data_IF_198960436813
#
_entry.id   IF_198960436813
#
_cell.length_a   1.000
_cell.length_b   1.000
_cell.length_c   1.000
_cell.angle_alpha   90.00
_cell.angle_beta   90.00
_cell.angle_gamma   90.00
#
_symmetry.space_group_name_H-M   'P 1'
#
loop_
_entity.id
_entity.type
_entity.pdbx_description
1 polymer ?
#
# COMPACT_ATOMS: atom_id res chain seq x y z
N UNK A 1 -5.70 -41.06 10.29
CA UNK A 1 -4.89 -39.93 9.58
C UNK A 1 -3.72 -40.73 9.19
N UNK A 2 -3.23 -40.80 7.88
CA UNK A 2 -2.69 -41.34 6.97
C UNK A 2 -1.33 -40.51 7.98
N UNK A 3 -0.02 -41.03 7.71
CA UNK A 3 1.35 -40.63 8.64
C UNK A 3 1.69 -39.32 7.07
N UNK A 4 0.78 -39.13 5.82
CA UNK A 4 1.29 -37.71 4.97
C UNK A 4 0.36 -37.15 4.76
N UNK A 5 -0.94 -37.09 5.39
CA UNK A 5 -1.92 -35.92 5.98
C UNK A 5 -1.33 -35.50 7.46
N UNK A 6 -1.13 -35.83 8.03
CA UNK A 6 -0.22 -35.54 9.27
C UNK A 6 1.04 -34.26 9.10
N UNK A 7 1.60 -35.13 7.84
CA UNK A 7 2.95 -34.33 7.19
C UNK A 7 2.39 -32.86 6.70
N UNK A 8 1.29 -33.24 5.58
CA UNK A 8 0.80 -32.38 4.65
C UNK A 8 -0.08 -30.91 5.85
N UNK A 9 -0.36 -31.63 6.72
CA UNK A 9 -1.00 -30.31 7.86
C UNK A 9 -0.13 -29.44 8.43
N UNK A 10 1.18 -30.39 9.11
CA UNK A 10 2.45 -29.59 9.40
C UNK A 10 2.99 -28.83 8.47
N UNK A 11 3.30 -29.43 7.16
CA UNK A 11 3.83 -28.42 6.28
C UNK A 11 2.70 -27.10 5.92
N UNK A 12 1.48 -27.69 6.00
CA UNK A 12 0.60 -26.00 5.80
C UNK A 12 0.43 -25.32 7.13
N UNK A 13 0.90 -25.52 7.88
CA UNK A 13 0.43 -24.88 9.15
C UNK A 13 2.16 -23.83 9.27
N UNK A 14 3.00 -24.05 8.30
CA UNK A 14 3.77 -23.19 8.52
C UNK A 14 3.86 -21.88 7.69
N UNK A 15 2.76 -22.77 6.54
CA UNK A 15 1.91 -21.36 5.27
C UNK A 15 1.41 -20.33 5.77
N UNK A 16 0.71 -20.95 6.85
CA UNK A 16 -0.45 -20.44 7.52
C UNK A 16 -0.55 -19.17 8.57
N UNK A 17 0.59 -19.17 9.28
CA UNK A 17 0.94 -18.18 10.46
C UNK A 17 2.54 -17.68 9.70
N UNK A 18 2.43 -15.81 9.74
CA UNK A 18 3.60 -15.14 9.78
C UNK A 18 4.16 -15.67 11.07
N UNK A 19 5.88 -15.61 11.46
CA UNK A 19 6.51 -15.79 12.53
C UNK A 19 6.42 -14.75 13.34
N UNK A 20 6.05 -15.04 14.54
CA UNK A 20 5.18 -13.81 15.77
C UNK A 20 6.45 -12.90 15.68
N UNK A 21 7.65 -12.61 15.09
CA UNK A 21 8.82 -11.73 15.09
C UNK A 21 8.30 -10.68 13.78
N UNK A 22 8.01 -11.36 13.06
CA UNK A 22 7.56 -10.24 12.01
C UNK A 22 6.13 -9.80 12.57
N UNK A 23 5.40 -10.62 13.06
CA UNK A 23 4.07 -9.90 13.60
C UNK A 23 4.25 -8.85 14.72
N UNK A 24 5.37 -9.31 15.51
CA UNK A 24 5.59 -8.03 16.10
C UNK A 24 6.67 -6.84 16.21
N UNK A 25 6.75 -6.77 14.34
CA UNK A 25 7.55 -5.98 14.01
C UNK A 25 6.39 -5.14 13.10
N UNK A 26 5.24 -5.94 12.31
CA UNK A 26 4.43 -4.60 11.64
C UNK A 26 3.46 -4.26 12.54
N UNK A 27 2.85 -5.14 13.86
CA UNK A 27 2.31 -3.99 15.06
C UNK A 27 3.81 -2.72 15.90
N UNK A 28 4.73 -2.70 15.72
CA UNK A 28 5.67 -1.55 16.09
C UNK A 28 5.18 -0.93 14.81
N UNK A 29 5.49 -0.75 14.08
CA UNK A 29 5.86 -0.24 12.35
C UNK A 29 4.05 -0.04 12.58
N UNK A 30 2.93 -0.14 12.72
CA UNK A 30 1.78 0.26 12.61
C UNK A 30 1.51 1.45 13.84
N UNK A 31 1.39 0.96 15.16
CA UNK A 31 2.11 1.82 16.04
C UNK A 31 2.75 3.34 15.55
N UNK A 32 4.17 3.32 15.05
CA UNK A 32 4.94 4.13 15.43
C UNK A 32 3.99 5.19 13.92
N UNK A 33 3.43 4.78 12.78
CA UNK A 33 2.93 5.04 11.77
C UNK A 33 1.30 6.12 12.32
N UNK A 34 1.03 5.24 13.03
CA UNK A 34 -0.21 5.81 13.77
C UNK A 34 -0.21 7.14 14.80
N UNK A 35 1.12 7.42 14.90
CA UNK A 35 1.35 8.25 15.90
C UNK A 35 1.94 9.55 14.24
N UNK A 36 2.28 9.30 13.52
CA UNK A 36 2.64 9.94 12.31
C UNK A 36 1.84 11.68 11.93
N UNK A 37 1.94 12.40 12.37
CA UNK A 37 1.65 14.10 11.54
C UNK A 37 0.65 14.06 10.00
N UNK A 38 -0.35 14.55 10.27
CA UNK A 38 -0.98 14.47 8.89
C UNK A 38 -0.62 15.25 7.79
N UNK A 39 0.35 16.07 8.20
CA UNK A 39 1.50 16.80 7.10
C UNK A 39 2.61 15.79 6.44
N UNK A 40 3.08 14.82 6.59
CA UNK A 40 3.49 13.98 6.19
C UNK A 40 2.77 12.97 5.16
N UNK A 41 1.66 13.03 5.26
CA UNK A 41 0.63 12.58 3.76
C UNK A 41 0.36 13.78 2.55
N UNK A 42 0.02 13.14 1.49
CA UNK A 42 -0.19 14.17 0.06
C UNK A 42 -1.83 14.64 0.52
N UNK A 43 -1.93 16.19 0.27
CA UNK A 43 -2.81 17.08 0.68
C UNK A 43 -3.88 16.58 -0.87
N UNK A 44 -3.00 16.78 -1.98
CA UNK A 44 -4.21 16.80 -3.18
C UNK A 44 -4.30 15.18 -3.73
N UNK A 45 -5.16 15.40 -4.38
CA UNK A 45 -5.81 14.18 -5.05
C UNK A 45 -6.11 14.78 -6.77
N UNK A 46 -5.67 14.45 -7.64
CA UNK A 46 -6.04 14.46 -9.03
C UNK A 46 -6.57 13.17 -8.98
N UNK A 47 -8.34 13.52 -10.06
CA UNK A 47 -9.16 13.05 -10.81
C UNK A 47 -8.77 12.06 -12.03
N UNK A 48 -7.96 12.63 -12.84
CA UNK A 48 -7.50 12.44 -13.96
C UNK A 48 -6.22 11.30 -13.95
N UNK A 49 -5.84 11.07 -12.67
CA UNK A 49 -4.71 10.43 -12.36
C UNK A 49 -5.45 9.70 -11.64
N UNK A 50 -6.36 9.60 -10.82
CA UNK A 50 -6.90 8.64 -10.28
C UNK A 50 -8.13 7.55 -11.73
N UNK A 51 -8.25 8.25 -12.31
CA UNK A 51 -9.37 7.76 -13.30
C UNK A 51 -7.84 6.61 -14.82
N UNK A 52 -6.54 6.74 -14.57
CA UNK A 52 -5.78 6.87 -15.34
C UNK A 52 -5.50 5.41 -14.63
N UNK A 53 -4.77 5.49 -13.32
CA UNK A 53 -4.68 4.54 -12.80
C UNK A 53 -5.83 3.05 -12.72
N UNK A 54 -7.10 3.31 -12.35
CA UNK A 54 -8.32 2.54 -12.51
C UNK A 54 -8.04 1.72 -13.96
N UNK A 55 -8.17 2.98 -15.11
CA UNK A 55 -8.27 2.41 -16.45
C UNK A 55 -7.10 1.35 -16.63
N UNK A 56 -6.16 1.52 -16.30
CA UNK A 56 -4.68 0.54 -16.53
C UNK A 56 -4.90 -0.41 -15.63
N UNK A 57 -5.63 -0.40 -14.39
CA UNK A 57 -5.82 -1.76 -13.67
C UNK A 57 -6.80 -2.84 -14.55
N UNK A 58 -7.54 -2.14 -15.43
CA UNK A 58 -8.68 -2.88 -16.44
C UNK A 58 -7.82 -3.32 -17.32
N UNK A 59 -7.11 -2.27 -17.92
CA UNK A 59 -6.68 -2.84 -19.28
C UNK A 59 -5.62 -4.47 -19.46
N UNK A 60 -6.13 -4.57 -20.28
CA UNK A 60 -5.46 -6.36 -20.87
C UNK A 60 -4.05 -6.05 -20.25
N UNK A 61 -2.90 -5.30 -20.33
CA UNK A 61 -2.06 -5.73 -19.70
C UNK A 61 -1.66 -5.37 -18.19
N UNK A 62 -2.24 -4.30 -17.83
CA UNK A 62 -2.08 -4.39 -16.61
C UNK A 62 -2.98 -5.75 -15.51
N UNK A 63 -4.26 -6.07 -16.41
CA UNK A 63 -4.50 -7.25 -15.65
C UNK A 63 -3.41 -8.99 -16.17
N UNK A 64 -2.94 -8.72 -17.24
CA UNK A 64 -1.78 -9.50 -17.49
C UNK A 64 -0.60 -9.69 -16.41
N UNK A 65 -0.42 -8.25 -15.76
CA UNK A 65 0.67 -8.12 -14.66
C UNK A 65 0.23 -8.54 -12.96
N UNK A 66 -1.20 -8.16 -13.11
CA UNK A 66 -1.15 -8.83 -12.01
C UNK A 66 -1.41 -10.40 -11.91
N UNK A 67 -1.96 -10.98 -12.93
CA UNK A 67 -2.11 -12.52 -12.63
C UNK A 67 -0.43 -13.03 -12.64
N UNK A 68 0.97 -12.19 -13.42
CA UNK A 68 1.47 -12.69 -13.63
C UNK A 68 1.86 -12.60 -11.89
N UNK A 69 1.98 -11.80 -11.43
CA UNK A 69 2.24 -11.46 -9.87
C UNK A 69 1.58 -11.96 -8.99
N UNK A 70 0.21 -12.25 -8.91
CA UNK A 70 -0.44 -12.44 -7.84
C UNK A 70 -1.14 -14.30 -8.02
N UNK A 71 -1.04 -14.21 -9.42
CA UNK A 71 -2.19 -15.73 -9.76
C UNK A 71 -3.31 -15.37 -10.02
N UNK A 72 -3.60 -14.05 -9.97
CA UNK A 72 -5.40 -13.94 -10.63
C UNK A 72 -5.47 -12.43 -10.85
N UNK A 73 -7.08 -12.57 -12.00
CA UNK A 73 -7.66 -11.40 -12.07
C UNK A 73 -8.07 -10.12 -10.91
N UNK A 74 -7.82 -9.18 -11.37
CA UNK A 74 -8.07 -8.35 -9.76
C UNK A 74 -9.31 -7.66 -10.64
N UNK A 75 -9.77 -7.39 -9.16
CA UNK A 75 -11.19 -6.46 -9.45
C UNK A 75 -10.94 -5.10 -9.30
N UNK A 76 -9.79 -4.68 -9.45
CA UNK A 76 -9.03 -2.95 -9.31
C UNK A 76 -10.04 -2.29 -8.02
N UNK A 77 -10.40 -3.04 -6.72
CA UNK A 77 -10.98 -2.65 -5.88
C UNK A 77 -10.51 -1.27 -5.40
N UNK A 78 -8.66 -1.39 -5.16
CA UNK A 78 -8.17 -0.55 -4.46
C UNK A 78 -7.71 1.27 -5.52
N UNK A 79 -8.16 0.48 -6.82
CA UNK A 79 -7.98 2.19 -7.74
C UNK A 79 -9.08 2.15 -8.29
N UNK A 80 -10.15 1.63 -7.87
CA UNK A 80 -12.13 2.05 -8.19
C UNK A 80 -12.04 2.62 -6.85
N UNK A 81 -11.86 2.86 -5.38
CA UNK A 81 -11.82 3.22 -4.25
C UNK A 81 -11.63 4.50 -4.36
N UNK A 82 -10.45 4.64 -4.90
CA UNK A 82 -9.31 5.68 -5.37
C UNK A 82 -9.88 6.59 -5.75
N UNK A 83 -10.47 6.20 -6.93
CA UNK A 83 -11.04 7.10 -8.22
C UNK A 83 -12.67 7.54 -7.08
N UNK A 84 -13.46 6.77 -6.86
CA UNK A 84 -14.78 7.39 -5.96
C UNK A 84 -14.31 8.49 -4.76
N UNK A 85 -13.04 8.29 -4.24
CA UNK A 85 -12.61 9.45 -3.42
C UNK A 85 -12.15 10.77 -4.04
N UNK A 86 -11.75 10.20 -5.15
CA UNK A 86 -10.84 11.88 -5.80
C UNK A 86 -12.17 12.17 -6.49
N UNK A 87 -13.30 11.55 -7.13
CA UNK A 87 -14.34 12.11 -7.33
C UNK A 87 -14.77 13.06 -6.52
N UNK A 88 -14.80 13.21 -5.30
CA UNK A 88 -15.76 13.14 -3.95
C UNK A 88 -15.12 14.47 -3.43
N UNK A 89 -13.67 14.79 -3.55
CA UNK A 89 -12.64 15.47 -2.48
C UNK A 89 -11.61 15.92 -3.34
N UNK A 90 -11.34 15.29 -4.61
CA UNK A 90 -10.09 15.56 -5.44
C UNK A 90 -10.76 17.04 -6.66
N UNK A 91 -9.72 17.29 -7.17
CA UNK A 91 -9.61 17.73 -8.32
C UNK A 91 -9.22 17.47 -9.51
N UNK A 92 -9.85 18.28 -10.89
CA UNK A 92 -9.93 17.77 -12.10
C UNK A 92 -8.84 18.06 -12.46
N UNK A 93 -8.14 19.76 -12.47
CA UNK A 93 -6.46 20.36 -12.25
C UNK A 93 -5.51 20.05 -11.04
N UNK A 94 -4.07 19.73 -11.95
CA UNK A 94 -3.27 19.00 -10.90
C UNK A 94 -2.84 20.39 -10.38
N UNK A 95 -2.37 20.47 -8.70
CA UNK A 95 -1.90 20.89 -7.83
C UNK A 95 -2.65 22.29 -7.29
N UNK A 96 -3.59 22.19 -6.74
CA UNK A 96 -3.77 23.12 -5.84
C UNK A 96 -3.25 23.43 -4.70
N UNK A 97 -2.03 24.08 -4.62
CA UNK A 97 -0.96 24.09 -3.16
C UNK A 97 -2.18 24.66 -2.33
N UNK A 98 -2.00 23.71 -0.82
CA UNK A 98 -3.25 24.65 -0.24
C UNK A 98 -2.23 25.77 0.55
N UNK A 99 -2.55 26.90 0.27
CA UNK A 99 -1.84 27.62 1.01
C UNK A 99 -2.38 28.55 1.70
N UNK A 100 -1.75 29.64 2.45
CA UNK A 100 -2.54 30.23 3.56
C UNK A 100 -3.93 30.93 3.72
N UNK A 101 -3.83 31.56 2.37
CA UNK A 101 -4.79 31.82 1.72
C UNK A 101 -5.71 31.00 1.18
N UNK A 102 -6.17 29.94 1.08
CA UNK A 102 -7.05 29.39 0.97
C UNK A 102 -8.11 28.81 1.81
N UNK A 103 -9.56 28.86 1.11
CA UNK A 103 -10.51 28.40 1.58
C UNK A 103 -10.83 27.45 3.08
N UNK A 104 -11.27 27.38 4.09
CA UNK A 104 -11.67 27.09 4.90
C UNK A 104 -11.68 25.20 4.03
N UNK A 105 -13.01 25.22 3.07
CA UNK A 105 -13.02 24.43 3.01
C UNK A 105 -12.07 23.28 2.02
N UNK A 106 -11.34 24.42 1.73
CA UNK A 106 -9.74 23.40 1.05
C UNK A 106 -8.88 22.87 1.88
N UNK A 107 -9.10 23.19 2.95
CA UNK A 107 -8.08 22.87 4.00
C UNK A 107 -8.77 21.73 4.79
N UNK A 108 -9.79 21.58 4.50
CA UNK A 108 -10.75 20.55 5.25
C UNK A 108 -10.78 19.04 4.25
N UNK A 109 -11.05 19.55 3.21
CA UNK A 109 -10.60 18.64 1.67
C UNK A 109 -8.63 18.00 2.01
N UNK A 110 -7.97 18.86 2.14
CA UNK A 110 -7.11 18.27 2.30
C UNK A 110 -6.67 17.23 3.64
N UNK A 111 -7.58 17.53 4.66
CA UNK A 111 -6.70 17.15 5.94
C UNK A 111 -7.90 15.70 5.39
N UNK A 112 -9.13 15.65 5.22
CA UNK A 112 -9.55 14.27 4.35
C UNK A 112 -8.87 13.83 3.32
N UNK A 113 -7.91 14.00 2.45
CA UNK A 113 -7.21 13.95 1.58
C UNK A 113 -6.10 13.30 2.31
N UNK A 114 -5.51 13.88 2.78
CA UNK A 114 -4.27 13.38 3.85
C UNK A 114 -5.16 11.82 5.23
N UNK A 115 -5.66 12.27 5.78
CA UNK A 115 -6.36 10.93 6.45
C UNK A 115 -6.44 9.28 5.63
N UNK A 116 -7.08 10.06 4.56
CA UNK A 116 -7.18 8.65 3.34
C UNK A 116 -5.85 7.66 3.03
N UNK A 117 -5.08 8.99 3.00
CA UNK A 117 -3.58 7.99 2.48
C UNK A 117 -3.45 7.42 3.71
N UNK A 118 -3.25 8.10 4.99
CA UNK A 118 -3.02 7.43 6.33
C UNK A 118 -3.52 6.04 6.39
N UNK A 119 -4.95 6.26 6.67
CA UNK A 119 -5.71 4.97 6.89
C UNK A 119 -5.41 4.00 5.73
N UNK A 120 -5.11 4.12 4.31
CA UNK A 120 -4.68 3.11 3.29
C UNK A 120 -3.59 2.61 3.84
N UNK A 121 -2.41 3.77 3.80
CA UNK A 121 -0.98 2.98 4.17
C UNK A 121 -0.65 2.36 5.62
N UNK A 122 -2.01 2.52 6.65
CA UNK A 122 -1.87 1.29 7.90
C UNK A 122 -2.88 0.36 7.76
N UNK A 123 -3.70 0.47 6.69
CA UNK A 123 -4.41 -0.99 5.91
C UNK A 123 -3.34 -1.93 5.45
N UNK A 124 -2.33 -1.35 4.60
CA UNK A 124 -1.48 -1.98 3.75
C UNK A 124 -0.50 -2.49 4.31
N UNK A 125 0.23 -1.82 5.30
CA UNK A 125 1.27 -2.44 6.55
C UNK A 125 0.73 -3.53 7.63
N UNK A 126 -0.66 -2.89 7.81
CA UNK A 126 -1.40 -4.28 8.51
C UNK A 126 -1.49 -5.96 7.96
N UNK A 127 -1.78 -5.27 6.68
CA UNK A 127 -2.15 -6.54 5.66
C UNK A 127 -0.66 -7.37 5.53
N UNK A 128 0.28 -6.90 5.65
CA UNK A 128 1.68 -7.50 5.29
C UNK A 128 2.03 -7.35 4.31
N UNK A 129 3.43 -6.90 4.21
CA UNK A 129 4.03 -6.97 2.85
C UNK A 129 5.72 -7.98 2.97
N UNK A 130 6.33 -8.28 1.67
CA UNK A 130 7.08 -9.13 1.31
C UNK A 130 8.50 -8.41 1.95
N UNK A 131 8.51 -7.19 2.34
CA UNK A 131 9.57 -6.32 2.83
C UNK A 131 9.40 -6.66 4.53
N UNK A 132 8.73 -6.96 5.14
CA UNK A 132 8.89 -7.46 6.55
C UNK A 132 9.31 -7.99 6.68
N UNK A 133 9.81 -9.77 6.05
CA UNK A 133 10.96 -10.18 5.97
C UNK A 133 12.70 -10.07 5.40
N UNK A 134 12.62 -8.50 5.16
CA UNK A 134 13.90 -7.87 4.94
C UNK A 134 14.14 -7.04 6.30
N UNK A 135 15.45 -6.97 6.38
CA UNK A 135 16.40 -7.22 7.58
C UNK A 135 16.96 -5.19 6.42
N UNK A 136 17.49 -4.22 7.29
CA UNK A 136 18.12 -3.39 6.29
C UNK A 136 19.42 -3.58 7.03
N UNK A 137 20.08 -3.25 5.43
CA UNK A 137 21.79 -3.87 5.68
C UNK A 137 22.64 -2.95 6.80
N UNK A 138 23.10 -3.02 7.51
CA UNK A 138 23.62 -2.27 8.62
C UNK A 138 24.92 -1.79 8.04
N UNK A 139 25.66 -2.67 7.43
CA UNK A 139 26.91 -1.92 6.32
C UNK A 139 26.66 -1.99 4.40
N UNK A 140 27.30 -1.38 4.07
CA UNK A 140 27.41 -1.44 2.99
C UNK A 140 28.25 -2.39 2.18
N UNK A 141 27.63 -3.25 0.82
CA UNK A 141 28.69 -3.93 0.63
C UNK A 141 29.71 -3.43 -0.17
N UNK A 142 30.70 -3.82 -0.09
CA UNK A 142 31.81 -3.88 -0.92
C UNK A 142 31.94 -4.41 -1.93
N UNK A 143 32.41 -3.97 -3.51
CA UNK A 143 32.03 -4.38 -4.78
C UNK A 143 30.98 -5.36 -5.25
N UNK A 144 29.99 -5.08 -5.29
CA UNK A 144 28.43 -5.91 -5.32
C UNK A 144 28.46 -6.20 -6.62
N UNK A 145 28.77 -5.72 -7.55
CA UNK A 145 28.89 -5.70 -9.06
C UNK A 145 30.14 -6.31 -9.97
N UNK A 146 31.49 -6.90 -9.03
CA UNK A 146 32.66 -7.24 -9.63
C UNK A 146 32.02 -8.41 -9.87
N UNK A 147 33.07 -8.98 -11.47
CA UNK A 147 33.28 -10.84 -11.11
C UNK A 147 34.52 -11.10 -10.62
N UNK A 148 34.41 -11.73 -9.81
CA UNK A 148 35.81 -12.42 -8.55
C UNK A 148 37.03 -12.32 -9.56
#
# INVERSE_FOLDING_TARGET
MSKEEQELEQLWSYFKDSPDDIKEKRQKLTASLSRTDLGAYPSTMSISTAFDELFQCFSIGGQIKNYYRYGELSYCGKQREKLWFALRHGSFVSETQVNEQSSMKDIETAQKIQQFHKQRLLNEKAHGSSEDVWDIRETPLVNPFKED
#
